data_IF_469115757924
#
_entry.id   IF_469115757924
#
_cell.length_a   1.000
_cell.length_b   1.000
_cell.length_c   1.000
_cell.angle_alpha   90.00
_cell.angle_beta   90.00
_cell.angle_gamma   90.00
#
_symmetry.space_group_name_H-M   'P 1'
#
loop_
_entity.id
_entity.type
_entity.pdbx_description
1 polymer ?
#
# COMPACT_ATOMS: atom_id res chain seq x y z
N UNK A 1 1.31 -33.01 31.43
CA UNK A 1 1.64 -31.37 31.23
C UNK A 1 1.75 -32.52 29.47
N UNK A 2 0.55 -31.90 28.97
CA UNK A 2 -0.28 -30.88 29.41
C UNK A 2 0.05 -29.96 27.99
N UNK A 3 -0.71 -29.37 27.37
CA UNK A 3 -0.71 -28.29 26.48
C UNK A 3 0.18 -27.83 25.47
N UNK A 4 0.45 -28.83 24.44
CA UNK A 4 1.18 -28.28 23.24
C UNK A 4 0.24 -28.47 21.96
N UNK A 5 -0.98 -27.85 22.37
CA UNK A 5 -2.38 -27.96 20.95
C UNK A 5 -2.74 -26.70 21.33
N UNK A 6 -2.02 -25.50 20.94
CA UNK A 6 -2.57 -24.16 20.27
C UNK A 6 -2.74 -23.75 19.07
N UNK A 7 -2.75 -23.92 17.49
CA UNK A 7 -3.04 -23.47 16.43
C UNK A 7 -1.45 -23.46 16.01
N UNK A 8 -1.47 -24.46 15.38
CA UNK A 8 -1.19 -24.59 13.98
C UNK A 8 -2.28 -24.02 12.85
N UNK A 9 -1.55 -23.18 12.32
CA UNK A 9 -1.97 -22.83 10.52
C UNK A 9 -3.41 -21.71 11.07
N UNK A 10 -2.96 -20.72 11.39
CA UNK A 10 -3.86 -19.67 10.88
C UNK A 10 -2.84 -19.05 9.45
N UNK A 11 -3.01 -19.72 8.36
CA UNK A 11 -2.73 -19.26 7.23
C UNK A 11 -3.03 -17.93 7.09
N UNK A 12 -2.70 -16.83 7.87
CA UNK A 12 -2.85 -15.86 7.52
C UNK A 12 -2.80 -15.42 6.02
N UNK A 13 -3.97 -15.47 4.90
CA UNK A 13 -3.81 -14.56 3.76
C UNK A 13 -3.67 -13.31 4.31
N UNK A 14 -2.22 -13.54 4.09
CA UNK A 14 -1.71 -11.53 4.29
C UNK A 14 -2.28 -11.32 2.71
N UNK A 15 -2.92 -9.94 3.18
CA UNK A 15 -3.00 -8.76 2.02
C UNK A 15 -1.79 -8.04 1.37
N UNK A 16 -1.40 -8.38 0.58
CA UNK A 16 -0.32 -7.34 -0.26
C UNK A 16 -1.33 -6.54 -1.41
N UNK A 17 -0.99 -5.32 -0.75
CA UNK A 17 -1.03 -4.22 -1.79
C UNK A 17 -0.05 -3.64 -2.65
N UNK A 18 -0.99 -4.35 -4.04
CA UNK A 18 -0.07 -3.50 -5.45
C UNK A 18 -0.28 -2.15 -5.70
N UNK A 19 0.09 -1.79 -5.84
CA UNK A 19 0.26 0.14 -6.27
C UNK A 19 1.00 0.43 -7.66
N UNK A 20 0.27 0.53 -8.97
CA UNK A 20 0.82 1.27 -9.78
C UNK A 20 0.65 2.61 -9.76
N UNK A 21 2.39 3.45 -9.98
CA UNK A 21 2.03 4.71 -10.59
C UNK A 21 2.68 4.36 -11.69
N UNK A 22 2.03 5.24 -12.46
CA UNK A 22 2.63 6.01 -14.29
C UNK A 22 3.74 7.11 -14.05
N UNK A 23 4.61 6.70 -14.43
CA UNK A 23 5.82 7.36 -14.16
C UNK A 23 6.63 7.79 -15.66
N UNK A 24 6.80 8.76 -16.26
CA UNK A 24 7.45 9.11 -17.65
C UNK A 24 8.79 8.31 -17.28
N UNK A 25 9.28 7.91 -18.51
CA UNK A 25 10.61 7.56 -18.58
C UNK A 25 11.29 8.49 -19.08
N UNK A 26 11.84 9.13 -17.76
CA UNK A 26 12.59 10.46 -17.83
C UNK A 26 13.29 10.60 -16.51
N UNK A 27 14.18 11.51 -16.10
CA UNK A 27 15.12 11.37 -14.60
C UNK A 27 14.63 12.10 -13.80
N UNK A 28 13.50 13.44 -14.52
CA UNK A 28 13.15 14.25 -13.59
C UNK A 28 11.85 13.71 -13.26
N UNK A 29 11.00 13.03 -13.87
CA UNK A 29 9.98 12.63 -13.71
C UNK A 29 10.39 10.88 -12.39
N UNK A 30 11.58 10.24 -12.82
CA UNK A 30 11.79 9.15 -11.81
C UNK A 30 11.99 9.60 -10.49
N UNK A 31 12.38 10.80 -10.51
CA UNK A 31 12.79 11.67 -8.98
C UNK A 31 11.23 12.15 -8.49
N UNK A 32 10.41 12.36 -9.64
CA UNK A 32 9.17 12.91 -8.88
C UNK A 32 8.61 11.77 -8.18
N UNK A 33 8.51 10.45 -9.05
CA UNK A 33 8.03 9.18 -9.19
C UNK A 33 8.75 8.21 -7.72
N UNK A 34 9.54 8.73 -7.26
CA UNK A 34 10.36 8.38 -6.07
C UNK A 34 9.99 8.84 -4.95
N UNK A 35 9.86 10.64 -5.02
CA UNK A 35 8.87 10.98 -4.20
C UNK A 35 7.21 10.72 -3.76
N UNK A 36 6.87 10.79 -4.39
CA UNK A 36 5.21 10.40 -4.85
C UNK A 36 5.31 9.15 -3.74
N UNK A 37 6.13 7.94 -4.35
CA UNK A 37 5.95 6.51 -3.54
C UNK A 37 5.99 6.66 -2.13
N UNK A 38 7.54 7.32 -1.73
CA UNK A 38 7.57 8.00 -0.25
C UNK A 38 6.70 8.59 0.48
N UNK A 39 5.85 9.87 -0.16
CA UNK A 39 4.44 10.05 0.63
C UNK A 39 3.40 8.92 0.50
N UNK A 40 3.62 8.66 -0.43
CA UNK A 40 2.28 7.49 -0.16
C UNK A 40 2.52 6.15 1.16
N UNK A 41 3.75 5.81 0.97
CA UNK A 41 4.32 4.87 2.28
C UNK A 41 4.39 5.48 3.36
N UNK A 42 4.59 6.69 3.37
CA UNK A 42 3.91 7.87 4.37
C UNK A 42 2.65 7.87 4.96
N UNK A 43 1.77 7.80 4.40
CA UNK A 43 0.32 8.18 4.56
C UNK A 43 -0.11 6.59 5.07
N UNK A 44 0.69 5.70 4.61
CA UNK A 44 0.18 4.16 4.80
C UNK A 44 0.67 3.88 5.92
N UNK A 45 1.62 4.18 6.43
CA UNK A 45 2.35 4.08 8.22
C UNK A 45 1.76 4.51 8.83
N UNK A 46 1.50 6.08 8.64
CA UNK A 46 0.52 7.02 9.53
C UNK A 46 -0.86 6.53 9.88
N UNK A 47 -1.28 5.24 8.85
CA UNK A 47 -2.70 4.73 9.19
C UNK A 47 -2.38 3.88 9.87
N UNK A 48 -3.57 3.88 11.03
CA UNK A 48 -3.41 2.38 11.77
C UNK A 48 -4.07 1.09 11.41
N UNK A 49 -4.87 1.15 10.38
CA UNK A 49 -5.57 -0.12 9.45
C UNK A 49 -5.71 0.27 8.25
N UNK A 50 -4.13 0.42 7.58
CA UNK A 50 -4.21 0.66 5.70
C UNK A 50 -5.30 0.00 5.00
N UNK A 51 -5.58 -0.87 5.44
CA UNK A 51 -7.22 -1.80 4.64
C UNK A 51 -7.99 -1.33 4.71
N UNK A 52 -8.56 -0.90 5.66
CA UNK A 52 -9.69 0.05 5.98
C UNK A 52 -9.48 1.42 5.42
N UNK A 53 -8.43 2.02 5.44
CA UNK A 53 -8.57 3.18 4.88
C UNK A 53 -7.56 3.06 3.08
N UNK A 54 -7.43 2.37 2.90
CA UNK A 54 -6.50 2.42 1.44
C UNK A 54 -7.48 3.53 0.47
N UNK A 55 -9.07 3.29 0.38
CA UNK A 55 -9.30 4.35 -0.91
C UNK A 55 -9.40 5.63 -0.41
N UNK A 56 -9.73 5.63 1.05
CA UNK A 56 -9.13 7.55 1.39
C UNK A 56 -7.89 8.17 1.43
N UNK A 57 -6.28 7.14 1.72
CA UNK A 57 -5.56 7.58 1.14
C UNK A 57 -4.95 7.48 -0.07
N UNK A 58 -5.54 7.18 -0.93
CA UNK A 58 -5.47 6.63 -2.00
C UNK A 58 -6.41 7.70 -2.86
N UNK A 59 -7.36 8.59 -2.64
CA UNK A 59 -8.22 9.45 -3.56
C UNK A 59 -7.05 11.27 -2.57
N UNK A 60 -6.77 10.54 -1.09
CA UNK A 60 -6.34 12.04 -0.78
C UNK A 60 -5.10 12.10 -1.63
N UNK A 61 -4.16 11.14 -2.11
CA UNK A 61 -2.99 10.88 -2.71
C UNK A 61 -3.29 11.53 -3.72
N UNK A 62 -4.28 11.08 -4.56
CA UNK A 62 -4.82 11.64 -6.40
C UNK A 62 -5.29 12.61 -6.34
N UNK A 63 -5.84 13.15 -5.22
CA UNK A 63 -6.51 14.78 -4.66
C UNK A 63 -5.01 15.88 -4.84
N UNK A 64 -4.36 15.44 -4.16
CA UNK A 64 -2.78 16.36 -3.58
C UNK A 64 -2.01 16.47 -5.28
N UNK A 65 -2.23 15.28 -6.07
CA UNK A 65 -1.09 14.57 -6.78
C UNK A 65 -1.23 15.43 -8.60
N UNK A 66 -3.01 15.69 -8.53
CA UNK A 66 -3.42 15.43 -9.48
C UNK A 66 -3.33 14.29 -10.61
N UNK A 67 -2.83 12.93 -10.42
CA UNK A 67 -2.11 11.81 -10.62
C UNK A 67 -3.43 10.59 -10.43
N UNK A 68 -3.85 9.88 -11.52
CA UNK A 68 -4.53 8.72 -11.28
C UNK A 68 -3.80 7.27 -10.92
N UNK A 69 -3.66 6.80 -9.96
CA UNK A 69 -3.11 5.51 -8.95
C UNK A 69 -3.89 4.38 -9.35
N UNK A 70 -3.40 3.38 -9.93
CA UNK A 70 -3.95 2.26 -10.30
C UNK A 70 -3.45 1.00 -8.45
N UNK A 71 -4.48 0.23 -7.59
CA UNK A 71 -3.49 -0.80 -7.34
C UNK A 71 -5.16 -1.75 -6.76
N UNK A 72 -4.63 -2.55 -6.34
CA UNK A 72 -5.41 -3.87 -6.16
C UNK A 72 -4.26 -4.70 -5.25
N UNK A 73 -5.47 -5.42 -4.70
CA UNK A 73 -5.11 -6.17 -3.03
C UNK A 73 -5.10 -7.72 -3.59
N UNK A 74 -3.90 -8.32 -3.29
CA UNK A 74 -3.99 -9.51 -3.23
C UNK A 74 -3.72 -10.37 -2.03
N UNK A 75 -4.03 -11.85 -2.55
CA UNK A 75 -3.96 -12.64 -0.86
C UNK A 75 -2.63 -13.94 -1.35
N UNK A 76 -2.00 -13.96 -0.64
CA UNK A 76 -1.51 -15.40 0.02
C UNK A 76 -1.54 -16.18 0.27
#
# INVERSE_FOLDING_TARGET
MGEYLHSRDQAFMRSVLVINLEVKDNHEEAAIGAQLAFDLCQMIEASDSWEDSIDEIIAAFETKHRRKLLYSISFY
#
